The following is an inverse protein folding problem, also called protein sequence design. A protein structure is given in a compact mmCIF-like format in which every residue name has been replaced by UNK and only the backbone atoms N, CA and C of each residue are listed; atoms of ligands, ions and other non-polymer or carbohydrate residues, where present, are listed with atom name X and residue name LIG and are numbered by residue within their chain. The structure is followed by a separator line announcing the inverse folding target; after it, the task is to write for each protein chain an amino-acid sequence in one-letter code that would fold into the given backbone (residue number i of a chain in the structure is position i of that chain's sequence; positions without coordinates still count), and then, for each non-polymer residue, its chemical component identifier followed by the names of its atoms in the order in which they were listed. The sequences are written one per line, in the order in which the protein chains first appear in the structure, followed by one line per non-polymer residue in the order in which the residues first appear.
data_IF_620122001881
#
_entry.id   IF_620122001881
#
_cell.length_a   1.000
_cell.length_b   1.000
_cell.length_c   1.000
_cell.angle_alpha   90.00
_cell.angle_beta   90.00
_cell.angle_gamma   90.00
#
_symmetry.space_group_name_H-M   'P 1'
#
loop_
_entity.id
_entity.type
_entity.pdbx_description
1 polymer ?
#
# COMPACT_ATOMS: atom_id res chain seq x y z
N UNK A 1 -3.79 -10.86 -37.85
CA UNK A 1 -3.26 -9.85 -37.69
C UNK A 1 -4.53 -9.54 -36.29
N UNK A 2 -5.72 -8.73 -36.93
CA UNK A 2 -6.81 -8.33 -35.84
C UNK A 2 -7.36 -9.21 -34.85
N UNK A 3 -7.36 -10.59 -35.23
CA UNK A 3 -7.95 -11.76 -34.19
C UNK A 3 -6.52 -12.35 -33.10
N UNK A 4 -5.30 -12.11 -33.74
CA UNK A 4 -4.24 -11.80 -32.84
C UNK A 4 -4.04 -10.85 -31.81
N UNK A 5 -4.40 -9.28 -32.23
CA UNK A 5 -4.73 -8.28 -31.32
C UNK A 5 -5.63 -8.27 -30.74
N UNK A 6 -6.75 -8.59 -30.83
CA UNK A 6 -8.20 -8.75 -30.56
C UNK A 6 -8.31 -8.85 -28.39
N UNK A 7 -7.77 -9.51 -28.45
CA UNK A 7 -7.61 -9.95 -26.72
C UNK A 7 -7.22 -8.13 -26.16
N UNK A 8 -5.79 -7.84 -26.72
CA UNK A 8 -5.53 -6.77 -26.06
C UNK A 8 -6.38 -5.50 -26.58
N UNK A 9 -7.16 -5.34 -27.23
CA UNK A 9 -7.87 -4.51 -28.04
C UNK A 9 -9.07 -4.21 -26.97
N UNK A 10 -9.75 -5.78 -26.59
CA UNK A 10 -11.03 -5.66 -25.60
C UNK A 10 -10.68 -5.77 -24.31
N UNK A 11 -9.24 -5.77 -24.22
CA UNK A 11 -8.72 -4.98 -22.52
C UNK A 11 -8.36 -3.48 -22.02
N UNK A 12 -8.31 -3.34 -23.56
CA UNK A 12 -8.35 -1.82 -23.35
C UNK A 12 -9.62 -1.07 -23.91
N UNK A 13 -10.67 -1.96 -24.62
CA UNK A 13 -12.02 -1.32 -24.54
C UNK A 13 -12.43 -1.50 -22.81
N UNK A 14 -12.39 -2.60 -22.48
CA UNK A 14 -12.11 -2.68 -21.00
C UNK A 14 -11.95 -1.49 -19.90
N UNK A 15 -10.69 -1.44 -20.39
CA UNK A 15 -10.25 0.02 -19.17
C UNK A 15 -11.11 1.52 -20.01
N UNK A 16 -11.17 1.23 -20.65
CA UNK A 16 -12.19 2.36 -21.24
C UNK A 16 -12.97 2.44 -20.70
N UNK A 17 -14.05 1.82 -20.47
CA UNK A 17 -15.41 1.33 -20.02
C UNK A 17 -15.45 1.52 -18.57
N UNK A 18 -14.25 0.65 -17.56
CA UNK A 18 -14.10 1.44 -16.24
C UNK A 18 -13.84 2.98 -15.69
N UNK A 19 -12.76 3.53 -16.92
CA UNK A 19 -12.68 4.40 -16.83
C UNK A 19 -13.91 5.57 -16.92
N UNK A 20 -14.89 5.34 -17.55
CA UNK A 20 -16.26 5.91 -18.47
C UNK A 20 -17.16 5.75 -17.03
N UNK A 21 -17.08 4.38 -16.59
CA UNK A 21 -18.43 4.15 -15.43
C UNK A 21 -18.32 4.72 -14.15
N UNK A 22 -16.17 4.90 -13.82
CA UNK A 22 -15.92 5.71 -12.55
C UNK A 22 -15.85 7.40 -12.61
N UNK A 23 -15.41 7.66 -13.99
CA UNK A 23 -14.97 8.84 -14.10
C UNK A 23 -15.98 10.08 -14.59
N UNK A 24 -17.08 9.24 -15.51
CA UNK A 24 -18.34 10.44 -15.95
C UNK A 24 -19.40 9.58 -15.79
N UNK A 25 -19.46 8.75 -15.24
CA UNK A 25 -21.08 8.09 -14.79
C UNK A 25 -20.87 8.26 -12.96
N UNK A 26 -19.78 8.16 -12.33
CA UNK A 26 -19.02 8.22 -11.00
C UNK A 26 -19.82 6.81 -10.24
N UNK A 27 -20.32 5.99 -10.91
CA UNK A 27 -20.39 4.45 -10.49
C UNK A 27 -19.31 4.19 -9.15
N UNK A 28 -19.86 3.72 -8.56
CA UNK A 28 -18.82 2.73 -7.00
C UNK A 28 -17.90 2.08 -7.84
N UNK A 29 -16.76 2.06 -7.36
CA UNK A 29 -15.97 1.36 -7.85
C UNK A 29 -16.09 0.09 -7.61
N UNK A 30 -16.20 -0.92 -6.98
CA UNK A 30 -16.77 -1.80 -6.95
C UNK A 30 -17.71 -2.74 -8.04
N UNK A 31 -18.73 -1.34 -8.46
CA UNK A 31 -19.89 -1.87 -9.40
C UNK A 31 -19.16 -1.68 -10.71
N UNK A 32 -18.39 -0.83 -10.84
CA UNK A 32 -17.48 -0.72 -12.12
C UNK A 32 -16.98 -1.62 -12.57
N UNK A 33 -16.11 -1.93 -11.77
CA UNK A 33 -15.62 -3.18 -11.73
C UNK A 33 -16.09 -4.42 -12.14
N UNK A 34 -16.92 -4.98 -11.38
CA UNK A 34 -17.56 -5.86 -12.02
C UNK A 34 -18.33 -5.62 -13.08
N UNK A 35 -19.08 -4.84 -13.62
CA UNK A 35 -19.32 -4.62 -14.71
C UNK A 35 -18.47 -4.54 -16.53
N UNK A 36 -17.51 -4.01 -15.75
CA UNK A 36 -15.95 -4.15 -17.17
C UNK A 36 -15.38 -5.62 -16.80
N UNK A 37 -15.69 -6.40 -15.63
CA UNK A 37 -15.15 -7.58 -15.90
C UNK A 37 -15.88 -8.57 -16.02
N UNK A 38 -17.11 -8.00 -16.28
CA UNK A 38 -18.24 -9.16 -17.29
C UNK A 38 -18.27 -8.72 -18.71
N UNK A 39 -18.07 -7.29 -18.58
CA UNK A 39 -17.78 -6.75 -20.68
C UNK A 39 -16.90 -7.78 -21.17
N UNK A 40 -15.82 -6.72 -20.37
CA UNK A 40 -14.36 -7.76 -20.58
C UNK A 40 -14.65 -9.27 -21.26
N UNK A 41 -15.21 -10.03 -20.12
CA UNK A 41 -15.42 -11.12 -20.57
C UNK A 41 -15.98 -11.99 -21.81
N UNK A 42 -17.10 -11.27 -21.79
CA UNK A 42 -17.78 -10.92 -22.72
C UNK A 42 -17.52 -10.90 -24.48
N UNK A 43 -16.42 -9.84 -23.98
CA UNK A 43 -15.39 -9.46 -25.46
C UNK A 43 -14.62 -10.16 -25.57
N UNK A 44 -13.78 -10.95 -25.14
CA UNK A 44 -13.07 -11.86 -25.06
C UNK A 44 -13.34 -13.31 -25.64
N UNK A 45 -15.21 -13.35 -25.49
CA UNK A 45 -15.60 -14.66 -26.22
C UNK A 45 -15.51 -15.88 -25.03
N UNK A 46 -15.73 -14.87 -23.99
CA UNK A 46 -15.75 -15.98 -23.16
C UNK A 46 -17.08 -16.94 -22.97
N UNK A 47 -17.51 -18.41 -22.46
CA UNK A 47 -19.06 -18.95 -22.79
C UNK A 47 -19.53 -17.79 -21.59
N UNK A 48 -20.89 -17.08 -21.74
CA UNK A 48 -21.44 -16.76 -20.59
C UNK A 48 -22.08 -17.25 -19.33
N UNK A 49 -22.02 -18.62 -19.01
CA UNK A 49 -22.38 -19.27 -18.08
C UNK A 49 -20.49 -19.61 -17.35
N UNK A 50 -19.50 -18.97 -17.97
CA UNK A 50 -18.46 -18.99 -17.04
C UNK A 50 -18.10 -18.23 -16.78
N UNK A 51 -18.26 -16.88 -17.44
CA UNK A 51 -18.00 -15.38 -16.59
C UNK A 51 -18.38 -15.10 -15.20
N UNK A 52 -19.38 -15.60 -14.87
CA UNK A 52 -19.85 -15.49 -13.17
C UNK A 52 -19.03 -16.39 -12.64
N UNK A 53 -19.06 -17.69 -12.86
CA UNK A 53 -17.70 -18.57 -11.84
C UNK A 53 -16.46 -17.86 -12.10
N UNK A 54 -15.76 -17.34 -13.28
CA UNK A 54 -14.90 -16.66 -13.16
C UNK A 54 -14.21 -15.35 -12.67
N UNK A 55 -15.72 -15.11 -12.52
CA UNK A 55 -15.53 -13.78 -10.94
C UNK A 55 -15.67 -13.87 -9.61
N UNK A 56 -16.40 -15.18 -9.71
CA UNK A 56 -16.25 -15.53 -8.29
C UNK A 56 -15.09 -16.11 -7.54
N UNK A 57 -14.31 -17.50 -8.85
CA UNK A 57 -13.20 -17.79 -8.63
C UNK A 57 -11.99 -16.29 -8.09
N UNK A 58 -12.60 -15.33 -9.23
CA UNK A 58 -11.24 -14.63 -9.15
C UNK A 58 -11.17 -13.29 -7.51
N UNK A 59 -12.53 -13.52 -7.49
CA UNK A 59 -13.09 -12.53 -5.60
C UNK A 59 -11.93 -13.47 -4.62
N UNK A 60 -12.84 -15.01 -5.18
CA UNK A 60 -12.33 -15.73 -3.62
C UNK A 60 -10.73 -16.18 -3.54
N UNK A 61 -9.85 -16.46 -4.47
CA UNK A 61 -8.49 -16.62 -4.38
C UNK A 61 -8.09 -15.27 -3.97
N UNK A 62 -8.10 -14.43 -4.58
CA UNK A 62 -7.85 -12.91 -4.03
C UNK A 62 -7.97 -12.59 -2.50
N UNK A 63 -9.85 -12.62 -2.57
CA UNK A 63 -9.99 -12.80 -1.06
C UNK A 63 -9.22 -13.30 0.25
N UNK A 64 -9.06 -14.90 -0.32
CA UNK A 64 -9.23 -15.88 0.94
C UNK A 64 -7.93 -15.75 1.70
N UNK A 65 -6.51 -14.82 1.00
CA UNK A 65 -5.46 -14.95 2.07
C UNK A 65 -5.40 -13.53 2.52
N UNK A 66 -6.02 -12.28 1.40
CA UNK A 66 -6.34 -10.77 1.90
C UNK A 66 -7.21 -10.50 3.24
N UNK A 67 -8.10 -11.23 3.33
CA UNK A 67 -9.04 -10.98 4.36
C UNK A 67 -8.43 -10.67 5.89
N UNK A 68 -7.92 -12.02 5.89
CA UNK A 68 -6.67 -12.30 6.81
C UNK A 68 -5.84 -11.16 7.15
N UNK A 69 -4.80 -10.83 6.23
CA UNK A 69 -3.64 -9.66 6.65
C UNK A 69 -4.51 -8.53 6.53
N UNK A 70 -5.67 -8.18 6.07
CA UNK A 70 -6.07 -6.97 5.69
C UNK A 70 -6.66 -7.12 7.10
N UNK A 71 -7.72 -7.48 7.25
CA UNK A 71 -8.61 -7.57 8.37
C UNK A 71 -7.43 -7.12 9.64
N UNK A 72 -6.69 -8.38 9.80
CA UNK A 72 -5.47 -8.20 10.93
C UNK A 72 -4.85 -6.58 11.03
N UNK A 73 -4.20 -6.56 10.24
CA UNK A 73 -3.56 -5.22 9.82
C UNK A 73 -4.29 -3.67 10.39
N UNK A 74 -5.89 -3.99 10.10
CA UNK A 74 -6.30 -2.61 10.59
C UNK A 74 -7.21 -3.25 11.87
N UNK A 75 -6.84 -3.78 12.49
CA UNK A 75 -7.30 -4.48 13.82
C UNK A 75 -6.11 -4.05 14.69
N UNK A 76 -4.87 -4.24 14.20
CA UNK A 76 -3.54 -3.92 15.06
C UNK A 76 -3.34 -2.53 14.92
N UNK A 77 -3.33 -1.80 14.03
CA UNK A 77 -3.51 -0.40 13.61
C UNK A 77 -4.60 0.38 14.82
N UNK A 78 -5.86 0.04 14.79
CA UNK A 78 -6.92 0.57 15.66
C UNK A 78 -6.41 0.48 17.40
N UNK A 79 -5.90 -0.86 17.55
CA UNK A 79 -5.57 -0.96 18.49
C UNK A 79 -4.18 0.04 18.80
N UNK A 80 -3.06 -0.07 17.72
CA UNK A 80 -2.21 1.44 18.12
C UNK A 80 -2.13 2.17 18.25
N UNK A 81 -2.94 2.88 17.19
CA UNK A 81 -3.94 3.95 17.58
C UNK A 81 -4.96 4.79 18.63
N UNK A 82 -6.01 3.69 18.97
CA UNK A 82 -7.04 4.03 20.55
C UNK A 82 -6.15 3.22 21.92
N UNK A 83 -5.05 3.23 21.89
CA UNK A 83 -4.14 2.66 22.99
C UNK A 83 -3.04 3.87 23.14
N UNK A 84 -2.51 4.62 21.89
CA UNK A 84 -1.58 5.40 22.43
C UNK A 84 -0.39 5.53 22.01
N UNK A 85 0.00 4.09 21.09
CA UNK A 85 1.06 3.74 20.86
C UNK A 85 1.41 4.33 19.97
N UNK A 86 0.91 4.79 18.71
CA UNK A 86 1.16 5.65 17.71
C UNK A 86 1.98 7.20 18.23
N UNK A 87 0.87 7.41 19.06
CA UNK A 87 0.93 8.71 19.93
C UNK A 87 2.47 8.70 20.46
N UNK A 88 2.67 7.45 21.38
CA UNK A 88 4.19 7.59 22.40
C UNK A 88 4.69 7.38 21.40
N UNK A 89 4.87 6.60 20.24
CA UNK A 89 6.65 6.74 19.17
C UNK A 89 6.43 8.17 18.84
N UNK A 90 5.63 8.67 18.43
CA UNK A 90 5.55 9.90 17.80
C UNK A 90 6.61 10.88 18.44
N UNK A 91 5.73 11.44 20.08
CA UNK A 91 6.73 12.57 20.68
C UNK A 91 7.52 11.51 21.52
N UNK A 92 8.08 10.76 21.25
CA UNK A 92 9.18 10.30 21.84
C UNK A 92 10.27 10.92 20.63
N UNK A 93 10.07 10.14 19.88
CA UNK A 93 11.12 10.61 18.90
C UNK A 93 11.12 12.23 18.27
N UNK A 94 10.21 13.23 18.71
CA UNK A 94 10.38 14.25 18.57
C UNK A 94 10.64 14.70 19.97
N UNK A 95 10.96 14.33 21.26
CA UNK A 95 11.42 14.99 22.36
C UNK A 95 12.83 14.46 22.38
N UNK A 96 13.15 13.23 21.35
CA UNK A 96 14.62 12.85 21.47
C UNK A 96 15.38 13.54 20.77
N UNK A 97 14.98 13.83 19.09
CA UNK A 97 15.94 14.31 18.40
C UNK A 97 15.68 15.81 18.29
N UNK A 98 15.11 15.74 18.97
CA UNK A 98 14.84 17.56 19.52
C UNK A 98 14.14 18.90 18.49
N UNK A 99 14.26 19.97 18.47
CA UNK A 99 13.77 20.69 17.78
C UNK A 99 14.36 21.18 16.23
N UNK A 100 15.24 20.98 16.66
CA UNK A 100 16.05 20.75 15.28
C UNK A 100 15.71 19.98 14.25
N UNK A 101 15.86 18.48 14.62
CA UNK A 101 15.52 17.75 13.49
C UNK A 101 13.83 17.12 13.28
N UNK A 102 13.22 17.37 14.15
CA UNK A 102 11.62 17.51 14.24
C UNK A 102 11.04 16.96 12.89
N UNK A 103 11.36 17.17 11.47
CA UNK A 103 11.01 17.13 10.37
C UNK A 103 11.37 15.73 10.24
N UNK A 104 12.83 15.07 10.92
CA UNK A 104 14.00 13.72 10.68
C UNK A 104 12.45 12.49 11.57
N UNK A 105 12.24 12.88 12.56
CA UNK A 105 11.95 12.45 13.62
C UNK A 105 10.43 11.94 12.90
N UNK A 106 9.69 13.03 12.36
CA UNK A 106 8.51 13.00 11.59
C UNK A 106 8.49 11.59 10.34
N UNK A 107 9.70 11.77 9.40
CA UNK A 107 9.60 10.80 8.80
C UNK A 107 9.95 8.98 9.49
N UNK A 108 10.51 9.27 10.38
CA UNK A 108 10.82 8.52 11.12
C UNK A 108 10.26 7.60 11.88
N UNK A 109 9.07 8.26 12.54
CA UNK A 109 7.58 8.00 13.06
C UNK A 109 6.69 7.64 11.81
N UNK A 110 6.61 8.33 11.03
CA UNK A 110 5.60 7.76 9.97
C UNK A 110 5.95 6.35 9.36
N UNK A 111 7.41 6.14 9.30
CA UNK A 111 7.52 5.08 8.61
C UNK A 111 7.43 3.80 9.30
N UNK A 112 7.81 3.81 10.70
CA UNK A 112 7.13 2.93 11.75
C UNK A 112 5.76 2.87 11.85
N UNK A 113 5.26 3.36 12.07
CA UNK A 113 3.75 4.00 11.99
C UNK A 113 3.16 2.95 10.98
N UNK A 114 3.63 3.61 9.78
CA UNK A 114 3.29 3.14 8.27
C UNK A 114 3.40 1.79 7.80
N UNK A 115 4.64 0.93 8.61
CA UNK A 115 4.56 -0.46 8.31
C UNK A 115 3.33 -1.02 8.94
N UNK A 116 2.95 -0.89 10.47
CA UNK A 116 1.86 -1.15 10.89
C UNK A 116 0.19 -0.71 10.83
N UNK A 117 -0.20 0.28 10.08
CA UNK A 117 -0.72 1.25 9.95
C UNK A 117 -1.22 1.35 8.58
N UNK A 118 -2.37 1.32 7.53
CA UNK A 118 -3.16 1.48 6.56
C UNK A 118 -2.60 2.95 6.31
N UNK A 119 -2.46 3.21 5.69
CA UNK A 119 -2.24 4.71 4.69
C UNK A 119 -2.93 5.26 5.31
N UNK A 120 -4.37 5.45 5.12
CA UNK A 120 -5.64 6.29 5.32
C UNK A 120 -5.73 6.24 6.93
N UNK A 121 -5.39 5.35 7.60
CA UNK A 121 -5.47 5.35 8.80
C UNK A 121 -4.68 5.99 9.99
N UNK A 122 -3.24 5.63 9.43
CA UNK A 122 -1.73 6.34 9.80
C UNK A 122 -2.03 7.97 9.12
N UNK A 123 -2.63 8.11 8.15
CA UNK A 123 -2.84 9.74 7.80
C UNK A 123 -3.45 10.46 8.63
N UNK A 124 -4.58 9.79 9.10
CA UNK A 124 -5.32 10.11 9.88
C UNK A 124 -5.07 10.43 11.37
N UNK A 125 -4.66 9.43 12.08
CA UNK A 125 -3.60 9.61 13.14
C UNK A 125 -2.70 10.71 13.30
N UNK A 126 -1.52 10.65 12.49
CA UNK A 126 -0.39 11.91 12.24
C UNK A 126 -1.17 13.20 11.93
N UNK A 127 -2.23 13.40 11.17
CA UNK A 127 -2.15 15.11 11.32
C UNK A 127 -2.45 15.52 12.31
N UNK A 128 -3.14 15.14 13.25
CA UNK A 128 -3.07 16.36 14.46
C UNK A 128 -1.82 16.45 15.33
N UNK A 129 -0.93 15.59 15.02
CA UNK A 129 0.26 15.78 15.77
C UNK A 129 1.50 16.60 14.31
N UNK A 130 1.12 16.20 13.55
CA UNK A 130 1.69 17.50 12.79
C UNK A 130 1.69 19.00 12.84
N UNK A 131 0.39 19.16 12.87
CA UNK A 131 -0.68 20.00 13.41
C UNK A 131 -0.19 21.08 14.34
N UNK A 132 -0.18 19.66 15.38
CA UNK A 132 0.49 20.79 16.87
C UNK A 132 1.81 20.90 17.21
N UNK A 133 3.21 20.27 15.91
CA UNK A 133 4.09 20.51 15.83
C UNK A 133 4.59 21.66 14.92
N UNK A 134 3.79 22.17 14.05
CA UNK A 134 3.75 22.51 13.03
C UNK A 134 3.73 24.19 13.43
N UNK A 135 2.86 24.11 14.14
CA UNK A 135 2.12 25.20 15.24
C UNK A 135 3.05 25.84 16.07
N UNK A 136 3.80 24.83 17.12
CA UNK A 136 4.28 25.06 18.19
C UNK A 136 5.94 25.13 17.45
N UNK A 137 6.61 24.86 16.36
CA UNK A 137 7.80 25.40 15.63
C UNK A 137 7.62 26.56 14.81
N UNK A 138 6.34 27.41 14.76
CA UNK A 138 5.54 28.11 13.53
C UNK A 138 6.65 27.97 12.06
N UNK A 139 6.30 26.78 11.64
CA UNK A 139 6.34 26.46 10.13
C UNK A 139 5.19 25.79 9.85
N UNK A 140 5.10 26.18 8.38
CA UNK A 140 3.98 25.59 7.89
C UNK A 140 3.59 24.01 7.96
N UNK A 141 2.40 23.69 8.11
CA UNK A 141 1.69 22.36 7.94
C UNK A 141 2.41 21.51 7.19
N UNK A 142 2.27 21.63 5.57
CA UNK A 142 2.78 20.90 4.48
C UNK A 142 4.49 20.44 5.00
N UNK A 143 5.17 21.62 5.59
CA UNK A 143 6.38 21.44 5.76
C UNK A 143 6.56 20.15 6.56
N UNK A 144 5.69 19.85 7.63
CA UNK A 144 5.97 18.15 8.37
C UNK A 144 4.80 17.24 7.87
N UNK A 145 3.94 17.97 6.96
CA UNK A 145 3.09 16.57 6.65
C UNK A 145 3.46 16.11 5.04
N UNK A 146 3.99 16.91 4.31
CA UNK A 146 4.89 16.11 2.86
C UNK A 146 5.90 14.70 3.69
N UNK A 147 6.90 15.40 4.44
CA UNK A 147 7.66 14.25 4.45
C UNK A 147 6.69 13.05 5.50
N UNK A 148 6.00 13.29 5.78
CA UNK A 148 5.25 12.21 7.02
C UNK A 148 4.55 11.29 5.70
N UNK A 149 3.49 11.84 4.87
CA UNK A 149 2.94 11.47 3.57
C UNK A 149 3.51 10.64 3.34
N UNK A 150 4.63 10.64 2.52
CA UNK A 150 6.11 10.06 1.77
C UNK A 150 6.35 9.05 2.50
N UNK A 151 6.50 9.39 3.68
CA UNK A 151 6.96 7.60 4.03
C UNK A 151 5.54 6.32 4.34
N UNK A 152 4.22 7.50 4.63
CA UNK A 152 3.22 6.35 4.98
C UNK A 152 2.83 5.79 3.43
N UNK A 153 2.62 6.47 2.44
CA UNK A 153 3.15 6.28 0.95
C UNK A 153 4.01 4.80 0.60
N UNK A 154 5.40 5.12 0.92
CA UNK A 154 6.24 4.21 0.58
C UNK A 154 5.91 3.17 1.16
N UNK A 155 5.69 3.12 2.76
CA UNK A 155 5.39 1.98 2.72
C UNK A 155 3.95 0.89 2.81
N UNK A 156 3.34 1.58 2.25
CA UNK A 156 1.78 1.20 1.52
C UNK A 156 2.60 0.34 0.05
N UNK A 157 3.27 1.39 -0.64
CA UNK A 157 3.71 0.40 -1.90
C UNK A 157 4.74 -0.50 -1.54
N UNK A 158 5.89 -0.43 -0.92
CA UNK A 158 6.82 -1.40 -0.96
C UNK A 158 6.49 -2.36 0.11
N UNK A 159 5.97 -2.38 0.91
CA UNK A 159 6.70 -3.21 2.16
C UNK A 159 5.42 -4.44 2.36
N UNK A 160 5.99 -5.49 2.34
CA UNK A 160 4.49 -6.24 3.32
C UNK A 160 4.82 -6.28 4.95
N UNK A 161 3.92 -6.33 5.88
CA UNK A 161 2.93 -7.10 5.62
C UNK A 161 1.50 -6.03 4.56
N UNK A 162 1.73 -4.67 3.94
CA UNK A 162 1.24 -4.19 3.33
C UNK A 162 -0.01 -4.92 2.20
N UNK A 163 -1.16 -4.86 2.04
CA UNK A 163 -1.79 -5.94 1.55
C UNK A 163 -1.37 -5.34 -0.37
N UNK A 164 -1.61 -4.76 -0.75
CA UNK A 164 -0.93 -4.34 -2.11
C UNK A 164 0.54 -5.25 -2.37
N UNK A 165 1.52 -4.87 -1.58
CA UNK A 165 3.06 -5.73 -1.85
C UNK A 165 2.46 -7.23 -1.54
N UNK A 166 1.81 -7.88 -0.55
CA UNK A 166 1.60 -9.13 -0.26
C UNK A 166 0.58 -9.96 -1.00
N UNK A 167 -0.21 -9.13 -1.68
CA UNK A 167 -0.97 -9.75 -3.03
C UNK A 167 -0.42 -10.00 -4.03
N UNK A 168 0.69 -9.01 -4.61
CA UNK A 168 1.50 -8.96 -5.83
C UNK A 168 2.48 -9.74 -5.60
N UNK A 169 2.81 -10.35 -4.69
CA UNK A 169 4.24 -10.60 -3.92
C UNK A 169 3.44 -12.59 -4.21
N UNK A 170 2.44 -12.81 -3.23
CA UNK A 170 1.24 -14.51 -3.64
C UNK A 170 0.87 -13.97 -5.37
N UNK A 171 0.48 -13.34 -5.76
CA UNK A 171 0.16 -13.80 -7.57
C UNK A 171 1.31 -14.04 -8.16
N UNK A 172 2.02 -12.77 -7.68
CA UNK A 172 3.65 -13.50 -9.39
C UNK A 172 4.28 -14.78 -8.90
N UNK A 173 4.17 -15.24 -7.45
CA UNK A 173 4.96 -16.09 -6.33
C UNK A 173 5.76 -15.93 -5.80
N UNK A 174 6.09 -14.98 -5.92
CA UNK A 174 7.81 -14.21 -5.32
C UNK A 174 7.80 -14.66 -4.33
N UNK A 175 9.00 -14.73 -3.86
CA UNK A 175 9.52 -14.81 -1.80
C UNK A 175 8.95 -13.38 -1.14
N UNK A 176 8.10 -13.19 -0.58
CA UNK A 176 7.71 -12.21 0.06
C UNK A 176 8.73 -12.03 1.00
N UNK A 177 9.48 -12.81 1.50
CA UNK A 177 10.74 -12.41 2.25
C UNK A 177 11.88 -11.24 1.86
N UNK A 178 12.27 -11.70 0.27
CA UNK A 178 12.91 -11.31 -0.59
C UNK A 178 12.24 -9.77 -1.22
N UNK A 179 10.74 -9.75 -1.31
CA UNK A 179 10.15 -8.38 -1.43
C UNK A 179 10.50 -7.59 0.05
N UNK A 180 9.68 -7.88 1.18
CA UNK A 180 10.45 -7.17 2.24
C UNK A 180 11.44 -6.26 2.28
N UNK A 181 12.82 -7.45 2.24
CA UNK A 181 13.87 -6.96 2.40
C UNK A 181 14.52 -5.77 1.48
N UNK A 182 14.15 -6.49 0.30
CA UNK A 182 14.25 -5.61 -0.93
C UNK A 182 13.77 -4.55 -1.22
N UNK A 183 12.63 -4.44 -0.72
CA UNK A 183 11.45 -3.27 -0.33
C UNK A 183 12.14 -2.66 0.94
N UNK A 184 12.79 -2.59 1.92
CA UNK A 184 13.10 -2.04 3.11
C UNK A 184 14.57 -1.44 2.36
N UNK A 185 15.10 -1.87 1.48
CA UNK A 185 16.48 -1.31 1.19
C UNK A 185 16.30 -0.54 0.07
N UNK A 186 14.81 -0.21 -0.77
CA UNK A 186 14.71 0.65 -1.68
C UNK A 186 13.54 1.84 -1.08
N UNK A 187 12.64 1.50 0.53
CA UNK A 187 12.36 2.29 1.07
C UNK A 187 12.94 3.24 1.24
N UNK A 188 14.26 3.35 2.07
CA UNK A 188 14.67 4.47 3.28
C UNK A 188 15.15 5.51 1.76
N UNK A 189 15.98 5.44 0.68
CA UNK A 189 16.25 6.17 -0.39
C UNK A 189 15.07 7.22 -1.23
N UNK A 190 14.00 6.51 -1.21
CA UNK A 190 13.06 7.10 -1.97
C UNK A 190 12.31 7.70 -1.03
N UNK A 191 12.07 7.46 0.40
CA UNK A 191 11.66 8.60 1.52
C UNK A 191 12.62 9.52 1.44
N UNK A 192 13.77 9.41 1.58
CA UNK A 192 14.82 10.50 1.72
C UNK A 192 14.53 11.36 0.41
N UNK A 193 14.71 10.74 -0.44
CA UNK A 193 14.54 11.71 -2.04
C UNK A 193 12.94 12.55 -2.17
N UNK A 194 11.58 11.37 -1.60
CA UNK A 194 10.42 12.42 -2.16
C UNK A 194 9.82 13.04 -0.47
N UNK A 195 10.64 12.76 0.80
CA UNK A 195 9.81 13.20 1.79
C UNK A 195 11.08 14.88 2.17
N UNK A 196 12.06 14.26 2.80
CA UNK A 196 12.89 15.81 3.46
C UNK A 196 13.58 16.82 2.05
N UNK A 197 14.10 16.21 1.16
CA UNK A 197 14.35 16.54 -0.45
C UNK A 197 13.37 17.65 -0.88
N UNK A 198 12.56 16.69 -1.03
CA UNK A 198 11.50 17.33 -1.93
C UNK A 198 10.62 18.74 -1.52
N UNK A 199 10.56 18.49 0.13
CA UNK A 199 9.72 19.90 0.81
C UNK A 199 10.85 20.81 0.66
N UNK A 200 12.02 20.90 0.34
CA UNK A 200 13.32 21.78 0.14
C UNK A 200 12.89 22.22 -1.16
N UNK A 201 12.30 21.50 -2.19
CA UNK A 201 11.59 22.23 -3.36
C UNK A 201 10.08 22.69 -3.51
N UNK A 202 9.30 22.05 -3.21
CA UNK A 202 8.10 22.10 -2.79
C UNK A 202 7.45 23.73 -2.76
N UNK A 203 8.12 24.20 -2.36
CA UNK A 203 7.56 25.63 -1.64
C UNK A 203 8.01 27.06 -3.00
N UNK A 204 8.81 26.37 -3.87
CA UNK A 204 9.22 26.87 -4.93
C UNK A 204 8.08 26.38 -5.99
N UNK A 205 7.58 25.72 -5.85
CA UNK A 205 6.71 25.31 -6.90
C UNK A 205 5.14 25.99 -6.54
N UNK A 206 4.66 25.48 -5.24
CA UNK A 206 3.61 26.35 -5.15
C UNK A 206 3.64 26.94 -3.71
N UNK A 207 3.88 28.51 -3.44
CA UNK A 207 4.39 29.14 -2.50
C UNK A 207 3.03 28.94 -1.76
N UNK A 208 2.00 29.46 -2.48
CA UNK A 208 0.56 30.01 -1.68
C UNK A 208 0.15 28.71 -0.78
N UNK A 209 0.46 27.01 -1.28
CA UNK A 209 0.34 26.05 -0.72
C UNK A 209 0.80 26.01 0.53
N UNK A 210 2.14 26.47 1.09
CA UNK A 210 2.60 26.53 2.56
C UNK A 210 2.69 27.62 3.23
N UNK A 211 1.78 28.46 2.82
CA UNK A 211 1.30 29.84 3.56
C UNK A 211 -0.44 29.36 4.30
N UNK A 212 -0.97 28.17 3.75
CA UNK A 212 -2.52 27.70 3.91
C UNK A 212 -2.34 27.17 5.68
N UNK A 213 -3.60 27.31 6.47
CA UNK A 213 -3.40 26.88 7.57
C UNK A 213 -4.68 25.65 7.23
N UNK A 214 -4.24 24.10 7.72
CA UNK A 214 -5.18 23.11 7.30
C UNK A 214 -6.32 22.96 8.38
N UNK A 215 -7.00 22.27 8.41
CA UNK A 215 -8.13 22.49 9.40
C UNK A 215 -8.37 21.51 10.02
N UNK A 216 -7.96 21.83 11.58
CA UNK A 216 -8.44 20.45 12.15
C UNK A 216 -10.19 19.79 12.81
N UNK A 217 -11.10 21.27 12.71
CA UNK A 217 -12.63 20.60 12.64
C UNK A 217 -13.16 19.85 11.87
N UNK A 218 -12.16 19.58 10.66
CA UNK A 218 -12.64 18.35 9.52
C UNK A 218 -12.00 16.75 9.85
N UNK A 219 -11.59 17.12 11.25
CA UNK A 219 -10.75 15.51 11.76
C UNK A 219 -11.95 14.77 12.64
N UNK A 220 -13.01 15.31 13.32
CA UNK A 220 -13.68 14.61 13.94
C UNK A 220 -13.22 14.59 14.99
N UNK A 221 -13.47 14.10 15.97
CA UNK A 221 -13.13 14.36 17.79
C UNK A 221 -11.80 13.27 17.39
N UNK A 222 -10.65 13.92 17.65
CA UNK A 222 -9.45 13.17 18.00
C UNK A 222 -9.54 12.86 19.22
N UNK A 223 -8.97 11.80 20.12
CA UNK A 223 -8.64 11.38 21.37
C UNK A 223 -7.53 11.88 21.41
N UNK A 224 -7.38 13.03 22.29
CA UNK A 224 -6.00 13.58 22.98
C UNK A 224 -5.70 12.59 24.11
N UNK A 225 -4.58 12.01 23.76
CA UNK A 225 -4.23 11.31 25.54
C UNK A 225 -3.77 11.84 26.87
N UNK A 226 -4.26 13.08 26.45
CA UNK A 226 -3.10 14.29 27.84
C UNK A 226 -3.91 13.78 29.01
N UNK A 227 -4.47 13.22 29.25
CA UNK A 227 -4.61 12.48 30.79
C UNK A 227 -4.58 10.91 30.69
N UNK A 228 -4.37 10.09 29.22
CA UNK A 228 -4.46 8.78 29.99
C UNK A 228 -2.75 8.18 29.46
N UNK A 229 -2.40 7.25 30.55
CA UNK A 229 -1.01 6.78 30.21
C UNK A 229 -0.76 5.69 29.67
N UNK A 230 0.16 6.46 28.31
CA UNK A 230 0.61 6.30 27.47
C UNK A 230 1.48 5.37 27.54
N UNK A 231 1.54 4.17 26.69
CA UNK A 231 2.43 3.40 27.01
C UNK A 231 3.77 3.54 26.57
N UNK A 232 4.99 2.64 26.90
CA UNK A 232 6.21 3.10 26.87
C UNK A 232 6.61 3.37 25.85
N UNK A 233 7.74 3.95 24.88
CA UNK A 233 8.19 3.93 23.52
C UNK A 233 8.52 3.09 22.94
N UNK A 234 9.32 1.56 24.06
CA UNK A 234 9.67 0.40 23.23
C UNK A 234 8.71 -0.52 23.09
N UNK A 235 7.96 -1.20 24.27
CA UNK A 235 6.17 -1.53 23.71
C UNK A 235 5.56 -1.17 22.85
N UNK A 236 5.80 0.26 22.56
CA UNK A 236 4.58 0.90 21.54
C UNK A 236 5.52 0.53 20.06
N UNK A 237 6.39 0.60 19.93
CA UNK A 237 7.55 0.22 18.87
C UNK A 237 7.50 -1.06 18.42
N UNK A 238 7.41 -1.67 19.80
CA UNK A 238 7.68 -3.63 19.39
C UNK A 238 6.44 -4.09 18.97
N UNK A 239 4.79 -3.92 19.56
CA UNK A 239 3.96 -3.87 19.12
C UNK A 239 4.27 -3.71 17.42
N UNK A 240 4.13 -2.52 17.02
CA UNK A 240 3.64 -1.98 15.81
C UNK A 240 4.80 -2.27 14.59
N UNK A 241 6.13 -2.98 15.08
CA UNK A 241 7.35 -3.58 13.69
C UNK A 241 6.79 -4.99 14.28
N UNK A 242 6.43 -5.64 15.25
CA UNK A 242 6.29 -7.32 15.28
C UNK A 242 5.87 -8.08 14.08
N UNK A 243 4.96 -7.94 13.40
CA UNK A 243 4.99 -8.64 12.54
C UNK A 243 6.20 -8.28 11.33
N UNK A 244 6.72 -7.21 11.11
CA UNK A 244 7.61 -7.70 10.35
C UNK A 244 9.12 -8.06 10.97
N UNK A 245 9.07 -7.88 11.99
CA UNK A 245 10.10 -7.66 12.88
C UNK A 245 10.34 -9.83 12.54
N UNK A 246 8.95 -10.67 12.75
CA UNK A 246 8.80 -11.53 12.33
C UNK A 246 9.29 -12.46 10.88
N UNK A 247 8.53 -11.56 10.49
CA UNK A 247 8.79 -12.06 9.09
C UNK A 247 9.93 -11.70 8.68
N UNK A 248 10.96 -10.75 8.99
CA UNK A 248 12.14 -10.30 8.34
C UNK A 248 13.38 -11.91 9.34
N UNK A 249 12.82 -11.75 10.49
CA UNK A 249 13.71 -13.33 11.44
C UNK A 249 13.72 -14.11 10.30
N UNK A 250 12.50 -14.84 9.94
CA UNK A 250 12.45 -15.61 9.41
C UNK A 250 12.94 -15.31 7.84
N UNK A 251 13.02 -14.77 6.91
CA UNK A 251 13.64 -14.62 5.94
C UNK A 251 15.22 -14.59 6.04
N UNK A 252 16.37 -14.05 6.83
CA UNK A 252 17.06 -13.74 7.32
C UNK A 252 17.54 -15.25 7.67
N UNK A 253 16.56 -15.91 8.15
CA UNK A 253 16.74 -17.75 8.71
C UNK A 253 16.76 -18.30 7.70
N UNK A 254 16.21 -18.05 6.42
CA UNK A 254 16.27 -18.82 5.25
C UNK A 254 17.52 -18.50 3.91
N UNK A 255 18.05 -17.23 4.16
CA UNK A 255 19.15 -16.59 3.79
C UNK A 255 20.09 -17.26 4.08
N UNK A 256 20.08 -17.49 5.40
CA UNK A 256 21.70 -17.92 6.12
C UNK A 256 21.57 -19.42 6.19
N UNK A 257 20.25 -20.12 6.09
CA UNK A 257 20.60 -21.45 6.21
C UNK A 257 20.28 -22.15 4.66
N UNK A 258 20.13 -21.47 3.73
CA UNK A 258 20.15 -21.41 2.31
C UNK A 258 19.17 -21.94 2.02
N UNK A 259 17.50 -22.62 2.93
CA UNK A 259 16.73 -23.09 2.00
C UNK A 259 15.83 -22.38 2.33
N UNK A 260 15.62 -21.66 0.90
CA UNK A 260 14.89 -20.78 0.42
C UNK A 260 14.22 -21.50 -0.44
N UNK A 261 14.04 -23.01 -0.58
CA UNK A 261 12.86 -23.88 -1.76
C UNK A 261 11.83 -24.49 -0.30
N UNK A 262 12.28 -24.04 1.24
CA UNK A 262 11.34 -24.94 2.50
C UNK A 262 11.75 -25.19 3.10
N UNK A 263 10.98 -25.18 4.51
CA UNK A 263 12.20 -25.85 5.75
C UNK A 263 12.30 -27.43 5.78
N UNK A 264 14.01 -27.58 6.11
CA UNK A 264 14.42 -29.18 6.34
C UNK A 264 14.30 -30.42 7.95
N UNK A 265 14.07 -28.66 8.38
CA UNK A 265 14.18 -29.25 10.01
C UNK A 265 12.55 -28.62 10.76
N UNK A 266 12.57 -29.37 11.81
CA UNK A 266 11.15 -29.09 12.55
C UNK A 266 11.37 -27.63 13.37
N UNK A 267 12.67 -27.22 13.71
CA UNK A 267 12.46 -25.53 13.67
C UNK A 267 12.65 -25.05 12.42
N UNK A 268 12.82 -24.77 11.65
CA UNK A 268 12.50 -23.99 9.91
C UNK A 268 10.78 -24.17 10.10
N UNK A 269 10.17 -25.36 9.99
CA UNK A 269 8.79 -25.44 10.19
C UNK A 269 8.20 -24.42 10.88
N UNK A 270 8.17 -24.16 12.17
CA UNK A 270 8.19 -23.23 13.40
C UNK A 270 8.39 -22.02 12.91
N UNK A 271 9.46 -21.42 12.73
CA UNK A 271 10.10 -20.07 12.03
C UNK A 271 9.48 -19.73 10.80
N UNK A 272 9.29 -20.43 9.47
CA UNK A 272 8.74 -20.03 8.62
C UNK A 272 6.95 -20.22 8.78
N UNK A 273 6.57 -20.89 9.62
CA UNK A 273 5.24 -20.80 10.13
C UNK A 273 4.93 -19.18 10.61
N UNK A 274 5.88 -19.49 11.75
CA UNK A 274 5.71 -18.04 12.28
C UNK A 274 6.02 -16.34 11.65
N UNK A 275 6.89 -16.80 10.69
CA UNK A 275 7.12 -15.66 9.46
C UNK A 275 6.44 -15.73 8.39
N UNK A 276 5.32 -16.62 8.24
CA UNK A 276 4.00 -16.04 7.53
C UNK A 276 3.37 -15.04 7.75
N UNK A 277 3.19 -13.99 6.85
CA UNK A 277 2.21 -12.80 6.87
C UNK A 277 1.12 -12.92 7.42
N UNK A 278 0.21 -13.80 7.10
CA UNK A 278 -0.69 -14.27 7.59
C UNK A 278 -0.80 -14.06 9.46
N UNK A 279 0.44 -15.08 9.90
CA UNK A 279 0.57 -15.67 11.12
C UNK A 279 1.34 -14.38 12.12
N UNK A 280 2.11 -13.64 11.64
CA UNK A 280 2.94 -12.95 12.03
C UNK A 280 2.03 -11.62 12.33
N UNK A 281 1.03 -11.64 11.15
CA UNK A 281 -0.11 -10.57 11.49
C UNK A 281 -0.62 -10.62 12.53
N UNK A 282 -1.49 -12.20 12.95
CA UNK A 282 -2.25 -12.91 14.11
C UNK A 282 -1.21 -12.56 15.39
N UNK A 283 -0.45 -13.27 15.36
CA UNK A 283 0.85 -13.18 16.76
C UNK A 283 0.99 -11.28 17.14
N UNK A 284 0.78 -10.73 16.37
CA UNK A 284 1.32 -9.19 16.41
C UNK A 284 -0.40 -8.79 17.29
N UNK A 285 -1.26 -8.67 16.44
CA UNK A 285 -3.03 -8.26 16.82
C UNK A 285 -2.79 -9.13 18.43
N UNK A 286 -2.71 -10.37 18.67
CA UNK A 286 -2.69 -11.31 19.75
C UNK A 286 -2.42 -10.19 20.64
N UNK A 287 -0.85 -9.87 20.60
CA UNK A 287 0.16 -9.33 21.30
C UNK A 287 -0.09 -7.86 21.97
N UNK A 288 -1.17 -6.97 20.37
CA UNK A 288 -1.63 -5.63 20.64
C UNK A 288 -2.75 -5.67 21.26
N UNK A 289 -3.53 -6.70 21.82
CA UNK A 289 -5.03 -6.53 22.49
C UNK A 289 -4.69 -6.93 23.81
N UNK A 290 -3.17 -7.21 24.15
CA UNK A 290 -2.64 -7.32 25.57
C UNK A 290 -1.66 -5.90 25.84
N UNK A 291 -1.29 -5.50 24.91
CA UNK A 291 0.04 -4.34 25.25
C UNK A 291 -0.82 -2.82 24.91
N UNK A 292 -1.45 -2.53 24.20
CA UNK A 292 -2.67 -1.72 23.43
C UNK A 292 -3.84 -1.35 24.37
N UNK A 293 -4.49 -2.63 24.53
CA UNK A 293 -5.60 -2.85 25.37
C UNK A 293 -5.51 -3.03 26.79
N UNK A 294 -5.87 -4.26 27.22
CA UNK A 294 -5.56 -4.41 28.33
C UNK A 294 -4.60 -4.29 29.39
N UNK A 295 -3.31 -3.75 29.01
CA UNK A 295 -2.53 -2.98 29.78
C UNK A 295 -2.40 -1.66 29.92
N UNK A 296 -3.73 -0.86 29.51
CA UNK A 296 -3.79 0.32 29.32
C UNK A 296 -5.06 1.06 30.19
N UNK A 297 -5.35 -0.48 30.81
CA UNK A 297 -6.36 -0.46 31.80
C UNK A 297 -7.73 -0.56 31.23
N UNK A 298 -8.21 -1.05 29.98
CA UNK A 298 -9.39 -1.32 28.97
C UNK A 298 -9.58 -2.45 29.69
N UNK A 299 -11.09 -2.42 29.43
CA UNK A 299 -11.68 -4.06 29.85
C UNK A 299 -11.79 -4.78 28.06
N UNK A 300 -11.97 -6.03 28.63
CA UNK A 300 -12.04 -6.91 27.22
C UNK A 300 -13.22 -6.50 26.56
N UNK A 301 -13.89 -5.98 26.80
CA UNK A 301 -15.11 -5.98 25.91
C UNK A 301 -14.88 -4.56 24.85
N UNK A 302 -14.43 -3.55 26.03
CA UNK A 302 -13.94 -2.19 25.05
C UNK A 302 -13.10 -2.78 23.64
N UNK A 303 -11.91 -3.48 24.50
CA UNK A 303 -10.82 -4.15 23.70
C UNK A 303 -11.32 -4.88 21.77
N UNK A 304 -12.55 -5.47 22.53
CA UNK A 304 -13.48 -6.34 21.19
C UNK A 304 -14.08 -5.15 20.54
N UNK A 305 -14.90 -4.42 20.77
CA UNK A 305 -15.19 -3.07 20.02
C UNK A 305 -14.82 -2.74 19.05
N UNK A 306 -13.48 -2.50 19.98
CA UNK A 306 -12.10 -2.00 18.79
C UNK A 306 -11.92 -2.36 18.12
N UNK A 307 -11.59 -3.57 18.12
CA UNK A 307 -11.08 -4.45 17.14
C UNK A 307 -13.00 -4.25 16.11
N UNK A 308 -13.93 -4.32 16.28
CA UNK A 308 -14.99 -4.73 15.30
C UNK A 308 -14.96 -3.39 14.65
N UNK A 309 -15.02 -2.45 15.28
CA UNK A 309 -15.06 -0.75 14.14
C UNK A 309 -13.83 -0.50 13.49
N UNK A 310 -12.57 -1.19 13.74
CA UNK A 310 -11.30 -1.66 12.67
C UNK A 310 -11.99 -1.98 11.03
N UNK A 311 -13.06 -2.71 11.53
CA UNK A 311 -13.39 -3.26 9.85
C UNK A 311 -14.09 -2.27 9.12
N UNK A 312 -14.85 -1.64 9.69
CA UNK A 312 -16.13 -0.42 9.00
C UNK A 312 -15.46 0.17 7.96
N UNK A 313 -13.97 0.66 8.43
CA UNK A 313 -13.50 1.88 7.10
C UNK A 313 -12.78 0.64 6.46
N UNK A 314 -12.31 -0.47 6.44
CA UNK A 314 -12.10 -1.26 5.36
C UNK A 314 -13.15 -1.96 4.65
N UNK A 315 -14.49 -2.16 4.79
CA UNK A 315 -15.11 -3.35 4.40
C UNK A 315 -15.43 -2.77 2.81
N UNK A 316 -15.73 -1.80 2.35
CA UNK A 316 -15.16 -1.04 1.20
C UNK A 316 -13.90 -1.41 0.45
N UNK A 317 -12.83 -1.28 0.92
CA UNK A 317 -11.92 -1.46 0.56
C UNK A 317 -11.43 -2.78 0.32
N UNK A 318 -11.93 -4.06 0.88
CA UNK A 318 -12.38 -5.66 0.66
C UNK A 318 -12.88 -5.95 -0.55
N UNK A 319 -14.24 -5.71 -0.42
CA UNK A 319 -14.69 -5.73 -1.59
C UNK A 319 -14.25 -4.91 -3.14
N UNK A 320 -13.53 -3.79 -3.18
CA UNK A 320 -12.94 -3.19 -4.21
C UNK A 320 -11.75 -4.27 -4.76
N UNK A 321 -10.68 -4.54 -3.56
CA UNK A 321 -9.91 -5.44 -3.86
C UNK A 321 -10.52 -7.16 -4.36
N UNK A 322 -11.45 -7.35 -3.81
CA UNK A 322 -12.01 -8.37 -4.90
C UNK A 322 -12.60 -8.43 -5.82
N UNK A 323 -12.90 -7.40 -6.68
CA UNK A 323 -13.18 -6.66 -7.90
C UNK A 323 -12.10 -6.98 -8.82
N UNK A 324 -11.16 -6.51 -8.00
CA UNK A 324 -9.58 -6.15 -9.03
C UNK A 324 -9.04 -7.57 -9.45
N UNK A 325 -9.46 -8.52 -8.10
CA UNK A 325 -9.27 -10.04 -8.23
C UNK A 325 -10.25 -10.50 -9.65
N UNK A 326 -11.26 -10.24 -9.36
CA UNK A 326 -12.44 -10.72 -10.40
C UNK A 326 -11.74 -10.26 -11.96
N UNK A 327 -11.58 -8.94 -12.18
CA UNK A 327 -10.90 -8.53 -13.20
C UNK A 327 -9.70 -9.09 -13.60
N UNK A 328 -9.17 -9.51 -13.07
CA UNK A 328 -7.40 -10.15 -12.86
C UNK A 328 -8.00 -11.73 -13.68
N UNK A 329 -8.91 -11.92 -12.79
CA UNK A 329 -9.02 -13.35 -13.36
C UNK A 329 -10.03 -13.73 -15.08
N UNK A 330 -10.51 -12.40 -15.26
CA UNK A 330 -11.25 -12.73 -16.65
C UNK A 330 -9.81 -12.05 -17.66
N UNK A 331 -9.05 -11.35 -17.16
CA UNK A 331 -7.87 -11.03 -18.30
C UNK A 331 -7.22 -12.73 -18.37
N UNK A 332 -6.79 -13.53 -17.35
CA UNK A 332 -5.84 -14.80 -17.41
C UNK A 332 -6.98 -15.74 -18.14
N UNK A 333 -8.12 -15.84 -17.69
CA UNK A 333 -9.32 -17.55 -18.21
C UNK A 333 -9.59 -16.55 -19.92
N UNK A 334 -9.71 -15.98 -19.63
CA UNK A 334 -10.25 -14.65 -21.25
C UNK A 334 -8.99 -14.47 -22.76
N UNK A 335 -7.50 -15.09 -22.02
CA UNK A 335 -6.90 -15.52 -22.58
C UNK A 335 -6.08 -14.31 -23.01
N UNK A 336 -6.00 -13.30 -22.42
CA UNK A 336 -5.42 -12.35 -23.10
C UNK A 336 -3.60 -12.69 -22.68
N UNK A 337 -3.58 -13.80 -21.73
CA UNK A 337 -1.87 -13.58 -21.67
C UNK A 337 -1.50 -14.56 -23.00
N UNK A 338 -1.71 -15.00 -23.98
CA UNK A 338 -1.29 -15.91 -25.26
C UNK A 338 -0.99 -14.80 -26.18
N UNK A 339 -1.75 -13.63 -25.83
CA UNK A 339 -1.79 -11.93 -26.78
C UNK A 339 -0.40 -11.07 -26.58
N UNK A 340 -0.11 -11.45 -25.05
CA UNK A 340 0.60 -10.95 -24.27
C UNK A 340 2.03 -11.49 -25.01
N UNK A 341 2.29 -12.91 -24.88
CA UNK A 341 3.41 -13.21 -24.85
C UNK A 341 3.67 -13.03 -26.71
N UNK A 342 2.80 -13.56 -27.28
CA UNK A 342 2.80 -13.22 -28.75
C UNK A 342 3.68 -11.65 -29.34
N UNK A 343 3.51 -10.96 -28.81
CA UNK A 343 4.11 -9.58 -28.89
C UNK A 343 5.02 -9.04 -28.27
N UNK A 344 5.20 -9.13 -27.65
CA UNK A 344 6.60 -9.15 -26.44
C UNK A 344 7.55 -10.18 -26.81
N UNK A 345 7.61 -11.37 -27.10
CA UNK A 345 8.42 -12.12 -27.68
C UNK A 345 9.44 -11.37 -28.85
N UNK A 346 9.08 -10.20 -28.88
CA UNK A 346 9.93 -9.70 -30.26
C UNK A 346 10.41 -8.33 -29.85
N UNK A 347 9.93 -7.97 -28.33
CA UNK A 347 9.82 -6.62 -28.27
C UNK A 347 10.64 -6.99 -27.34
N UNK A 348 12.26 -6.28 -27.10
CA UNK A 348 12.89 -5.85 -26.10
C UNK A 348 12.93 -4.95 -24.86
N UNK A 349 11.91 -4.89 -24.32
CA UNK A 349 11.18 -4.68 -23.16
C UNK A 349 11.33 -4.71 -21.82
N UNK A 350 11.92 -4.44 -20.54
CA UNK A 350 11.98 -4.77 -19.53
C UNK A 350 11.14 -4.89 -18.79
N UNK A 351 11.06 -6.75 -18.66
CA UNK A 351 9.14 -6.95 -17.38
C UNK A 351 9.30 -6.24 -16.67
N UNK A 352 10.63 -5.64 -15.88
CA UNK A 352 10.31 -4.63 -15.04
C UNK A 352 9.86 -3.31 -14.97
N UNK A 353 9.77 -2.71 -16.38
CA UNK A 353 9.87 -1.20 -16.76
C UNK A 353 8.17 -1.47 -16.80
N UNK A 354 7.80 -2.52 -17.83
CA UNK A 354 6.44 -2.64 -18.66
C UNK A 354 5.46 -2.80 -17.08
N UNK A 355 6.08 -3.55 -16.31
CA UNK A 355 5.24 -4.32 -15.06
C UNK A 355 4.90 -2.63 -14.32
N UNK A 356 6.02 -1.70 -14.13
CA UNK A 356 5.65 -0.46 -13.48
C UNK A 356 4.64 0.19 -14.44
N UNK A 357 4.78 0.53 -15.41
CA UNK A 357 4.15 1.10 -16.63
C UNK A 357 2.43 0.66 -16.72
N UNK A 358 2.19 0.10 -16.63
CA UNK A 358 0.98 -0.99 -16.64
C UNK A 358 0.27 -0.67 -15.48
N UNK A 359 1.16 -0.68 -14.30
CA UNK A 359 0.69 -0.55 -12.83
C UNK A 359 0.86 1.11 -13.02
N UNK A 360 1.36 2.20 -13.46
CA UNK A 360 1.14 3.25 -13.68
C UNK A 360 0.08 3.82 -14.17
N UNK A 361 -0.38 3.06 -15.37
CA UNK A 361 -1.88 3.49 -16.49
C UNK A 361 -2.61 3.15 -15.58
N UNK A 362 -2.89 2.21 -15.48
CA UNK A 362 -3.90 1.58 -14.09
C UNK A 362 -4.23 2.63 -13.08
N UNK A 363 -3.20 2.64 -12.39
CA UNK A 363 -3.36 3.92 -11.29
C UNK A 363 -4.11 5.37 -11.57
N UNK A 364 -3.56 5.83 -12.74
CA UNK A 364 -3.85 6.98 -13.45
C UNK A 364 -5.82 6.72 -13.50
N UNK A 365 -5.79 5.52 -14.10
CA UNK A 365 -7.32 4.89 -14.38
C UNK A 365 -8.24 4.87 -13.28
N UNK A 366 -7.69 3.88 -12.09
CA UNK A 366 -8.61 3.59 -11.21
C UNK A 366 -8.35 4.12 -9.78
N UNK A 367 -7.55 5.07 -9.67
CA UNK A 367 -7.40 6.26 -8.18
C UNK A 367 -6.96 5.08 -7.18
N UNK A 368 -6.97 3.64 -7.32
CA UNK A 368 -6.45 2.99 -6.04
C UNK A 368 -5.37 2.39 -6.53
N UNK A 369 -4.22 2.46 -5.01
CA UNK A 369 -3.24 1.79 -5.74
C UNK A 369 -3.13 0.27 -5.50
N UNK A 370 -3.98 0.03 -4.82
CA UNK A 370 -4.13 -1.72 -4.01
C UNK A 370 -4.66 -2.28 -5.67
N UNK A 371 -5.88 -1.78 -6.37
CA UNK A 371 -6.50 -2.22 -7.35
C UNK A 371 -5.56 -2.33 -8.55
N UNK A 372 -5.19 -0.98 -8.90
CA UNK A 372 -3.98 -1.15 -9.80
C UNK A 372 -3.00 -1.96 -10.06
N UNK A 373 -2.25 -2.16 -8.68
CA UNK A 373 -1.42 -2.90 -8.43
C UNK A 373 -1.71 -4.75 -8.62
N UNK A 374 -2.95 -5.14 -8.57
CA UNK A 374 -3.43 -5.96 -8.57
C UNK A 374 -3.97 -6.99 -10.14
N UNK A 375 -4.66 -5.52 -10.61
CA UNK A 375 -4.85 -5.26 -11.62
C UNK A 375 -3.88 -5.61 -12.79
N UNK A 376 -2.45 -5.13 -12.54
CA UNK A 376 -1.32 -5.16 -13.15
C UNK A 376 -1.06 -6.77 -13.56
N UNK A 377 -0.97 -7.23 -12.24
CA UNK A 377 -0.41 -9.17 -12.06
C UNK A 377 -1.00 -9.96 -13.32
N UNK A 378 -2.48 -9.42 -13.47
CA UNK A 378 -3.48 -10.35 -14.52
C UNK A 378 -3.17 -9.95 -16.19
N UNK A 379 -2.15 -8.90 -16.20
CA UNK A 379 -1.42 -8.44 -17.41
C UNK A 379 -0.25 -9.44 -17.47
N UNK A 380 0.90 -9.08 -16.67
CA UNK A 380 1.98 -9.17 -16.86
C UNK A 380 2.44 -10.52 -16.23
N UNK A 381 1.38 -11.05 -15.32
CA UNK A 381 1.91 -12.63 -15.56
C UNK A 381 2.42 -14.07 -16.61
N UNK A 382 1.19 -13.43 -17.71
CA UNK A 382 1.76 -14.77 -18.60
C UNK A 382 3.20 -14.21 -19.41
N UNK A 383 3.85 -12.78 -19.52
CA UNK A 383 5.12 -12.44 -19.73
C UNK A 383 6.20 -13.17 -18.97
N UNK A 384 5.90 -12.84 -17.34
CA UNK A 384 6.94 -13.45 -16.79
C UNK A 384 7.75 -14.83 -16.47
N UNK A 385 6.30 -15.77 -17.09
CA UNK A 385 6.50 -17.67 -16.89
C UNK A 385 7.87 -17.52 -18.18
N UNK A 386 7.51 -16.77 -19.42
CA UNK A 386 9.08 -17.08 -19.85
C UNK A 386 9.78 -16.19 -19.95
N UNK A 387 10.01 -15.49 -18.93
CA UNK A 387 11.03 -14.41 -18.68
C UNK A 387 12.17 -14.65 -17.77
N UNK A 388 13.43 -14.81 -17.65
CA UNK A 388 14.06 -15.19 -16.52
C UNK A 388 14.21 -13.44 -15.90
N UNK A 389 13.63 -13.25 -14.77
CA UNK A 389 13.36 -12.07 -13.86
C UNK A 389 13.16 -12.37 -12.42
N UNK A 390 13.95 -11.09 -11.62
CA UNK A 390 13.75 -11.03 -10.09
C UNK A 390 12.38 -11.30 -9.96
N UNK A 391 11.09 -12.07 -9.59
CA UNK A 391 9.96 -11.23 -9.27
C UNK A 391 9.50 -10.52 -7.97
N UNK A 392 10.90 -10.22 -6.90
CA UNK A 392 10.50 -9.76 -5.99
C UNK A 392 11.31 -8.38 -6.41
N UNK A 393 11.43 -7.94 -7.47
CA UNK A 393 11.80 -6.96 -8.07
C UNK A 393 10.83 -5.79 -9.10
N UNK A 394 9.93 -7.09 -9.63
CA UNK A 394 8.76 -6.71 -10.52
C UNK A 394 7.64 -6.88 -9.64
N UNK A 395 7.70 -7.51 -8.38
CA UNK A 395 6.90 -6.83 -7.33
C UNK A 395 6.74 -5.36 -7.01
N UNK A 396 7.94 -5.00 -6.55
CA UNK A 396 8.58 -3.43 -5.98
C UNK A 396 7.73 -2.74 -7.03
N UNK A 397 8.41 -3.01 -8.24
CA UNK A 397 7.88 -2.05 -9.84
C UNK A 397 6.52 -2.05 -9.67
N UNK A 398 5.92 -2.63 -9.31
CA UNK A 398 4.80 -3.12 -9.54
C UNK A 398 3.93 -1.98 -8.63
N UNK A 399 4.41 -2.35 -7.37
CA UNK A 399 4.55 -1.30 -6.27
C UNK A 399 4.29 0.12 -6.18
N UNK A 400 5.69 0.41 -6.69
CA UNK A 400 6.05 1.75 -7.58
C UNK A 400 5.15 2.40 -8.67
N UNK A 401 4.68 1.47 -9.55
CA UNK A 401 4.02 2.17 -10.64
C UNK A 401 2.46 2.48 -9.79
N UNK A 402 1.92 1.55 -8.92
CA UNK A 402 0.31 2.06 -8.30
C UNK A 402 0.27 2.88 -7.33
N UNK A 403 1.55 3.68 -7.06
CA UNK A 403 2.01 4.97 -6.27
C UNK A 403 1.55 6.19 -7.56
N UNK A 404 1.75 5.91 -8.39
CA UNK A 404 2.09 6.70 -9.84
C UNK A 404 1.13 7.87 -9.54
N UNK A 405 1.27 9.54 -9.66
CA UNK A 405 0.45 10.07 -9.79
C UNK A 405 -1.26 10.00 -9.50
N UNK A 406 -1.49 9.90 -7.83
CA UNK A 406 -2.51 9.97 -7.46
C UNK A 406 -3.18 11.21 -7.99
N UNK A 407 -4.29 11.27 -8.21
CA UNK A 407 -5.38 12.78 -8.79
C UNK A 407 -6.48 12.71 -8.15
N UNK A 408 -7.55 12.94 -9.05
CA UNK A 408 -9.05 13.59 -8.38
C UNK A 408 -10.04 12.26 -8.66
N UNK A 409 -9.55 10.96 -9.31
CA UNK A 409 -9.79 9.80 -8.70
C UNK A 409 -9.41 8.75 -7.70
N UNK A 410 -8.56 9.82 -6.91
CA UNK A 410 -8.05 9.12 -5.33
C UNK A 410 -8.68 9.62 -4.23
N UNK A 411 -8.92 8.41 -3.02
CA UNK A 411 -9.18 9.53 -2.15
C UNK A 411 -8.47 10.07 -1.21
N UNK A 412 -7.31 9.50 -1.66
CA UNK A 412 -6.05 10.25 -1.00
C UNK A 412 -5.80 11.17 -1.46
N UNK A 413 -6.00 11.56 -2.93
CA UNK A 413 -6.08 13.19 -3.32
C UNK A 413 -6.77 13.97 -2.49
N UNK A 414 -8.54 13.45 -2.46
CA UNK A 414 -8.83 14.24 -1.98
C UNK A 414 -9.11 14.16 -0.27
N UNK A 415 -8.77 13.25 0.74
CA UNK A 415 -8.22 13.67 1.73
C UNK A 415 -7.19 14.27 2.05
N UNK A 416 -5.60 14.67 1.36
CA UNK A 416 -4.61 15.14 1.38
C UNK A 416 -5.06 16.79 1.49
N UNK A 417 -6.03 17.21 0.50
CA UNK A 417 -6.49 18.31 0.13
C UNK A 417 -7.37 18.81 1.18
N UNK A 418 -8.37 18.37 1.72
CA UNK A 418 -9.21 18.57 2.32
C UNK A 418 -8.36 18.87 4.22
N UNK A 419 -7.69 17.85 4.47
CA UNK A 419 -7.00 18.57 5.61
C UNK A 419 -6.15 19.50 5.63
N UNK A 420 -5.34 19.84 4.63
CA UNK A 420 -4.19 21.12 4.22
C UNK A 420 -4.78 21.77 3.88
N UNK A 421 -6.42 22.18 3.69
CA UNK A 421 -6.69 23.04 2.91
C UNK A 421 -6.28 23.88 1.57
N UNK A 422 -6.19 22.92 1.20
CA UNK A 422 -5.39 23.10 -0.38
C UNK A 422 -6.53 22.94 -1.50
N UNK A 423 -5.84 23.98 -2.91
CA UNK A 423 -6.73 24.00 -3.99
C UNK A 423 -6.42 22.78 -4.70
N UNK A 424 -7.26 22.60 -5.32
CA UNK A 424 -7.17 21.23 -6.62
C UNK A 424 -5.82 22.08 -7.07
N UNK A 425 -5.24 22.80 -7.85
CA UNK A 425 -4.23 22.95 -8.18
C UNK A 425 -2.94 23.00 -7.13
N UNK A 426 -2.88 23.59 -6.10
CA UNK A 426 -1.98 23.13 -4.74
C UNK A 426 -2.04 21.48 -4.75
N UNK A 427 -2.56 21.01 -5.35
CA UNK A 427 -2.44 19.43 -4.64
C UNK A 427 -2.02 18.27 -5.46
N UNK A 428 -2.22 19.13 -6.79
CA UNK A 428 -1.19 18.64 -7.91
C UNK A 428 0.57 18.70 -7.79
N UNK A 429 0.35 20.23 -7.30
CA UNK A 429 1.81 20.17 -7.44
C UNK A 429 2.31 19.86 -5.88
N UNK A 430 1.68 19.68 -5.62
CA UNK A 430 2.54 18.84 -3.87
C UNK A 430 1.84 17.47 -3.65
N UNK A 431 0.71 17.13 -3.78
CA UNK A 431 0.37 15.38 -3.28
C UNK A 431 0.75 14.53 -4.57
N UNK A 432 0.40 15.08 -5.67
CA UNK A 432 0.16 14.12 -7.29
C UNK A 432 1.77 14.16 -7.28
N UNK A 433 2.69 15.29 -7.12
CA UNK A 433 4.07 15.30 -7.59
C UNK A 433 4.63 14.46 -6.68
N UNK A 434 4.39 14.41 -5.43
CA UNK A 434 4.75 13.45 -4.30
C UNK A 434 4.93 11.99 -4.39
N UNK A 435 3.62 11.46 -5.08
CA UNK A 435 3.41 10.33 -5.45
C UNK A 435 4.17 10.01 -6.34
N UNK A 436 4.48 10.93 -7.55
CA UNK A 436 5.10 10.63 -8.78
C UNK A 436 6.29 10.93 -8.63
N UNK A 437 7.07 11.07 -7.29
CA UNK A 437 8.47 11.36 -7.45
C UNK A 437 8.73 9.96 -6.46
N UNK A 438 7.34 9.34 -5.36
CA UNK A 438 8.27 8.05 -5.02
C UNK A 438 8.06 7.31 -6.12
N UNK A 439 7.46 6.97 -6.71
CA UNK A 439 7.02 5.94 -8.09
C UNK A 439 7.96 5.95 -9.08
N UNK A 440 8.51 7.27 -9.50
CA UNK A 440 9.93 7.23 -10.37
C UNK A 440 10.93 7.05 -9.78
N UNK A 441 11.15 7.51 -8.44
CA UNK A 441 12.43 6.87 -7.96
C UNK A 441 12.11 5.77 -8.01
N UNK A 442 11.44 4.85 -7.09
CA UNK A 442 11.04 3.59 -6.67
C UNK A 442 11.47 2.99 -7.89
N UNK A 443 11.03 3.01 -9.38
CA UNK A 443 11.34 2.46 -9.94
C UNK A 443 13.45 2.42 -10.27
N UNK A 444 13.75 3.59 -10.40
CA UNK A 444 14.85 3.86 -10.64
C UNK A 444 15.92 3.30 -9.57
N UNK A 445 15.51 2.98 -8.83
CA UNK A 445 16.35 2.09 -7.59
C UNK A 445 16.11 0.79 -7.43
N UNK A 446 15.12 -0.04 -8.49
CA UNK A 446 14.39 -1.31 -8.46
C UNK A 446 15.38 -1.57 -9.75
N UNK A 447 15.39 -0.80 -10.56
CA UNK A 447 16.56 -1.11 -11.55
C UNK A 447 18.18 -1.09 -11.04
N UNK A 448 18.45 -0.24 -10.59
CA UNK A 448 19.28 -0.04 -9.50
C UNK A 448 20.10 -1.04 -8.97
N UNK A 449 19.24 -1.96 -7.83
CA UNK A 449 18.97 -3.10 -7.72
C UNK A 449 18.77 -4.18 -8.56
N UNK A 450 18.40 -4.17 -9.71
CA UNK A 450 17.97 -5.60 -10.58
C UNK A 450 19.46 -5.46 -11.80
N UNK A 451 20.74 -4.76 -11.62
CA UNK A 451 21.62 -4.29 -12.14
C UNK A 451 23.00 -4.82 -11.76
N UNK A 452 22.89 -5.17 -9.91
CA UNK A 452 23.05 -5.59 -9.28
C UNK A 452 23.21 -6.91 -8.48
N UNK A 453 21.74 -7.46 -8.39
CA UNK A 453 21.27 -9.00 -8.36
C UNK A 453 20.87 -9.91 -9.86
#
# INVERSE_FOLDING_TARGET
MLHEFWPLISVFIGIIVLLLLIMQFQLNTFIALIITAMLTGILLGMPYNKIVTTIEAGIGGTLGHIALIFGLGAMLGKLLADGGGATQIADTLIAKLGKKYVQWAMVIASFMIGIALFFEVGLVLLIPLVFTIAKRMNVSQLKMGLPMVTALSVTHGFLPPHPGPVVISKELNAPIGKVLLYGFIIAIPVTLIAGPLFVKIAPYLSRSAFEREGDISSLGATKSFEDEKLPNFALSTFTALLPVLLMLFATIWQLVTGHESGPKNHLERIIYFVGNAGTAMLIAVIFAIFSMGILRGKSTKQVMNTLTEAIYPIGMMLLIIGAGGAFKQILIDGGVGGAVEHIFTDVRISPILLAWLVAALLRLALGSATVAAISTTGIILPLLQTTDVNLALVVLAIGAGSIFCSHVNDAGFWMFKEYFGLTVKETFLTWSLVETIISVSGLGFVYLMSVII
#
